data_IF_179183499625
#
_entry.id   IF_179183499625
#
_cell.length_a   1.000
_cell.length_b   1.000
_cell.length_c   1.000
_cell.angle_alpha   90.00
_cell.angle_beta   90.00
_cell.angle_gamma   90.00
#
_symmetry.space_group_name_H-M   'P 1'
#
loop_
_entity.id
_entity.type
_entity.pdbx_description
1 polymer ?
#
# COMPACT_ATOMS: atom_id res chain seq x y z
N UNK A 1 22.93 -16.54 -24.71
CA UNK A 1 23.45 -15.20 -25.05
C UNK A 1 22.26 -14.53 -24.28
N UNK A 2 22.16 -14.45 -23.09
CA UNK A 2 21.33 -13.70 -22.31
C UNK A 2 21.03 -12.32 -22.56
N UNK A 3 20.04 -11.72 -23.66
CA UNK A 3 19.35 -10.34 -23.30
C UNK A 3 18.72 -9.90 -21.99
N UNK A 4 19.74 -9.48 -21.40
CA UNK A 4 18.88 -8.81 -19.62
C UNK A 4 18.56 -7.72 -20.21
N UNK A 5 16.95 -7.78 -20.35
CA UNK A 5 16.30 -6.58 -20.81
C UNK A 5 16.54 -5.81 -19.63
N UNK A 6 16.73 -4.50 -20.02
CA UNK A 6 17.37 -3.14 -19.25
C UNK A 6 16.05 -2.84 -18.92
N UNK A 7 15.48 -3.39 -17.63
CA UNK A 7 13.96 -3.32 -17.09
C UNK A 7 14.22 -1.79 -16.70
N UNK A 8 13.52 -0.91 -16.75
CA UNK A 8 13.28 0.29 -16.57
C UNK A 8 12.91 0.87 -14.86
N UNK A 9 13.88 1.68 -14.43
CA UNK A 9 13.85 1.89 -12.98
C UNK A 9 12.49 3.00 -12.65
N UNK A 10 11.97 2.00 -11.82
CA UNK A 10 10.81 2.97 -11.38
C UNK A 10 10.91 4.04 -9.72
N UNK A 11 11.46 3.58 -9.60
CA UNK A 11 11.83 4.11 -8.40
C UNK A 11 13.34 3.91 -7.96
N UNK A 12 14.16 5.42 -7.74
CA UNK A 12 16.03 5.30 -7.48
C UNK A 12 15.66 6.27 -6.15
N UNK A 13 16.55 5.75 -5.61
CA UNK A 13 16.82 6.01 -3.83
C UNK A 13 18.54 6.81 -3.85
N UNK A 14 18.90 7.61 -3.40
CA UNK A 14 19.81 8.33 -3.23
C UNK A 14 20.58 8.67 -2.14
N UNK A 15 21.42 7.76 -1.48
CA UNK A 15 21.99 8.69 -0.03
C UNK A 15 20.82 8.87 0.95
N UNK A 16 20.00 8.44 1.13
CA UNK A 16 19.10 8.47 1.99
C UNK A 16 19.53 8.05 3.53
N UNK A 17 19.12 9.35 4.30
CA UNK A 17 19.57 8.78 6.06
C UNK A 17 18.34 9.59 6.67
N UNK A 18 18.71 8.78 7.72
CA UNK A 18 17.53 9.13 8.85
C UNK A 18 18.05 8.87 9.89
N UNK A 19 17.91 10.21 11.00
CA UNK A 19 18.84 10.53 12.61
C UNK A 19 17.23 10.36 13.48
N UNK A 20 18.00 9.97 15.04
CA UNK A 20 16.71 10.18 15.77
C UNK A 20 17.52 10.29 17.04
N UNK A 21 17.88 11.75 17.02
CA UNK A 21 18.90 12.15 18.38
C UNK A 21 20.59 11.89 18.11
N UNK A 22 21.15 11.02 18.68
CA UNK A 22 22.60 10.35 18.51
C UNK A 22 22.09 8.82 17.83
N UNK A 23 20.87 8.21 17.49
CA UNK A 23 20.85 6.94 16.68
C UNK A 23 20.85 7.33 14.93
N UNK A 24 21.56 6.48 14.19
CA UNK A 24 21.56 6.15 13.05
C UNK A 24 20.25 5.37 12.75
N UNK A 25 19.42 5.53 12.10
CA UNK A 25 18.18 4.44 11.46
C UNK A 25 18.32 4.24 10.76
N UNK A 26 19.20 5.04 9.55
CA UNK A 26 19.12 4.56 8.11
C UNK A 26 20.38 5.33 7.82
N UNK A 27 21.83 5.18 7.17
CA UNK A 27 22.21 5.62 6.70
C UNK A 27 22.80 5.36 5.30
N UNK A 28 22.97 6.53 4.51
CA UNK A 28 23.56 6.41 2.96
C UNK A 28 22.68 5.32 2.24
N UNK A 29 21.27 5.16 2.24
CA UNK A 29 20.98 4.18 1.75
C UNK A 29 20.72 4.25 0.21
N UNK A 30 21.19 3.48 -0.93
CA UNK A 30 20.92 3.65 -2.22
C UNK A 30 20.23 2.44 -2.99
N UNK A 31 19.25 2.66 -3.17
CA UNK A 31 18.10 1.57 -3.68
C UNK A 31 17.42 1.85 -5.62
N UNK A 32 17.19 0.98 -5.96
CA UNK A 32 16.78 1.32 -7.24
C UNK A 32 15.45 0.05 -7.64
N UNK A 33 14.63 0.38 -7.84
CA UNK A 33 13.16 -0.71 -7.99
C UNK A 33 12.96 -0.67 -9.46
N UNK A 34 12.69 -1.96 -9.80
CA UNK A 34 12.36 -1.67 -11.40
C UNK A 34 11.12 -1.76 -11.53
N UNK A 35 10.70 -1.75 -12.90
CA UNK A 35 9.07 -2.32 -13.34
C UNK A 35 9.32 -3.68 -13.11
N UNK A 36 7.73 -3.93 -12.37
CA UNK A 36 7.52 -5.45 -12.38
C UNK A 36 8.48 -6.38 -11.49
N UNK A 37 9.39 -5.48 -10.45
CA UNK A 37 10.31 -5.98 -9.70
C UNK A 37 9.55 -6.45 -7.97
N UNK A 38 9.43 -7.79 -7.66
CA UNK A 38 9.44 -7.86 -6.83
C UNK A 38 10.47 -7.84 -5.43
N UNK A 39 10.89 -6.57 -5.18
CA UNK A 39 12.21 -6.57 -3.96
C UNK A 39 11.72 -6.49 -2.82
N UNK A 40 12.34 -7.87 -1.53
CA UNK A 40 12.23 -8.34 -0.44
C UNK A 40 13.42 -7.58 0.18
N UNK A 41 13.06 -6.48 1.24
CA UNK A 41 13.94 -5.49 2.18
C UNK A 41 14.03 -6.59 3.39
N UNK A 42 15.27 -7.51 3.59
CA UNK A 42 15.48 -7.81 4.89
C UNK A 42 17.07 -7.81 5.70
N UNK A 43 16.63 -7.92 7.07
CA UNK A 43 17.90 -7.85 7.54
C UNK A 43 17.14 -7.77 9.45
N UNK A 44 17.99 -7.51 10.25
CA UNK A 44 17.71 -7.97 11.71
C UNK A 44 16.53 -7.16 12.56
N UNK A 45 16.43 -7.45 13.11
CA UNK A 45 15.64 -6.19 13.76
C UNK A 45 16.13 -5.28 14.76
N UNK A 46 15.68 -3.75 13.88
CA UNK A 46 16.21 -2.94 14.61
C UNK A 46 17.57 -2.43 13.15
N UNK A 47 17.33 -2.79 12.22
CA UNK A 47 18.34 -2.38 10.98
C UNK A 47 17.39 -1.43 10.13
N UNK A 48 16.61 -0.31 10.72
CA UNK A 48 15.79 0.35 9.96
C UNK A 48 15.19 0.05 8.70
N UNK A 49 14.91 -1.24 8.67
CA UNK A 49 13.97 -1.45 7.28
C UNK A 49 12.60 -0.73 7.89
N UNK A 50 11.70 -0.58 8.64
CA UNK A 50 10.42 0.09 8.67
C UNK A 50 10.75 1.84 8.79
N UNK A 51 11.98 2.19 9.00
CA UNK A 51 12.33 3.43 9.00
C UNK A 51 12.46 4.10 7.36
N UNK A 52 12.87 3.11 6.81
CA UNK A 52 13.36 3.16 5.24
C UNK A 52 12.07 3.31 4.60
N UNK A 53 10.79 2.20 5.21
CA UNK A 53 9.95 2.26 4.37
C UNK A 53 8.64 3.22 4.73
N UNK A 54 8.72 3.57 5.78
CA UNK A 54 8.14 4.78 6.07
C UNK A 54 8.60 5.73 5.42
N UNK A 55 9.60 5.87 5.07
CA UNK A 55 10.44 7.26 4.41
C UNK A 55 10.01 6.93 2.91
N UNK A 56 9.61 5.91 2.34
CA UNK A 56 9.50 5.94 0.89
C UNK A 56 7.79 5.94 0.46
N UNK A 57 7.21 5.88 2.10
CA UNK A 57 5.76 5.47 1.96
C UNK A 57 5.13 7.39 2.30
N UNK A 58 6.55 8.51 2.31
CA UNK A 58 5.74 9.18 2.82
C UNK A 58 5.38 9.46 4.31
N UNK A 59 5.55 8.34 5.14
CA UNK A 59 5.20 8.44 6.95
C UNK A 59 6.22 9.45 7.53
N UNK A 60 7.44 8.93 6.75
CA UNK A 60 8.97 10.12 7.46
C UNK A 60 9.38 10.67 6.71
N UNK A 61 10.26 11.90 6.94
CA UNK A 61 11.07 12.48 6.41
C UNK A 61 12.27 12.16 6.70
N UNK A 62 12.67 11.92 5.57
CA UNK A 62 14.45 11.36 5.75
C UNK A 62 14.98 12.62 5.76
N UNK A 63 16.22 12.94 6.79
CA UNK A 63 17.17 13.86 7.19
C UNK A 63 18.24 14.42 5.73
N UNK A 64 18.87 13.40 4.92
CA UNK A 64 19.41 13.49 3.50
C UNK A 64 18.89 12.68 2.97
N UNK A 65 18.98 13.08 1.39
CA UNK A 65 19.43 11.91 0.35
C UNK A 65 17.72 12.23 -0.45
N UNK A 66 17.67 11.60 -2.15
CA UNK A 66 16.91 12.18 -2.77
C UNK A 66 15.94 11.02 -3.26
N UNK A 67 15.12 10.83 -4.08
CA UNK A 67 14.02 9.57 -4.41
C UNK A 67 13.31 10.09 -5.54
N UNK A 68 13.56 9.46 -6.37
CA UNK A 68 13.52 9.74 -7.97
C UNK A 68 12.11 9.08 -8.05
N UNK A 69 11.20 8.85 -9.12
CA UNK A 69 9.96 8.51 -9.12
C UNK A 69 9.75 8.50 -10.42
N UNK A 70 9.49 7.47 -11.44
CA UNK A 70 9.77 7.45 -12.70
C UNK A 70 10.73 8.48 -13.22
N UNK A 71 11.70 8.88 -12.53
CA UNK A 71 12.81 9.42 -13.78
C UNK A 71 12.23 10.97 -13.08
N UNK A 72 11.71 10.75 -11.96
CA UNK A 72 11.29 12.61 -11.93
C UNK A 72 11.83 12.87 -10.29
N UNK A 73 12.61 13.82 -9.65
CA UNK A 73 12.45 14.16 -8.40
C UNK A 73 11.47 14.31 -7.45
N UNK A 74 10.85 13.62 -6.43
CA UNK A 74 9.90 13.61 -6.41
C UNK A 74 9.93 13.91 -4.08
N UNK A 75 9.24 14.85 -4.01
CA UNK A 75 8.98 15.09 -2.21
C UNK A 75 7.84 14.63 -1.86
N UNK A 76 8.15 13.41 -0.69
CA UNK A 76 7.10 12.74 0.16
C UNK A 76 6.87 13.36 1.60
N UNK A 77 6.42 14.55 1.66
CA UNK A 77 6.01 15.07 3.01
C UNK A 77 4.95 14.30 3.60
N UNK A 78 4.12 13.73 3.26
CA UNK A 78 2.98 12.97 3.45
C UNK A 78 2.93 11.92 2.82
N UNK A 79 1.75 10.84 3.71
CA UNK A 79 1.73 9.82 2.91
C UNK A 79 0.60 10.09 1.62
N UNK A 80 -0.12 11.29 1.29
CA UNK A 80 -1.44 11.76 0.47
C UNK A 80 0.16 11.74 -0.50
N UNK A 81 1.12 12.33 -0.77
CA UNK A 81 1.88 12.42 -1.36
C UNK A 81 2.49 11.48 -2.60
N UNK A 82 2.65 10.39 -1.76
CA UNK A 82 3.23 9.25 -1.72
C UNK A 82 2.35 8.45 -2.76
N UNK A 83 1.05 8.54 -2.38
CA UNK A 83 0.02 8.23 -3.29
C UNK A 83 -0.36 8.68 -4.06
N UNK A 84 -0.42 10.15 -4.38
CA UNK A 84 -1.06 10.91 -5.71
C UNK A 84 0.27 10.84 -6.49
N UNK A 85 1.78 10.28 -6.27
CA UNK A 85 2.79 9.70 -6.78
C UNK A 85 2.56 8.19 -7.61
N UNK A 86 1.59 7.89 -7.26
CA UNK A 86 1.59 6.07 -7.55
C UNK A 86 2.33 4.86 -6.60
N UNK A 87 2.31 5.43 -5.60
CA UNK A 87 3.01 4.30 -4.27
C UNK A 87 1.87 4.84 -3.22
N UNK A 88 1.94 3.04 -2.88
CA UNK A 88 0.67 2.46 -1.84
C UNK A 88 1.59 1.87 -0.98
N UNK A 89 0.96 1.85 0.42
CA UNK A 89 1.76 1.09 1.48
C UNK A 89 0.96 0.42 2.24
N UNK A 90 1.23 -0.49 2.40
CA UNK A 90 0.28 -1.48 3.78
C UNK A 90 1.04 -1.43 4.77
N UNK A 91 1.30 -0.66 5.74
CA UNK A 91 1.59 -0.72 7.32
C UNK A 91 1.16 -1.90 7.69
N UNK A 92 1.67 -2.29 8.91
CA UNK A 92 0.87 -3.74 9.75
C UNK A 92 0.13 -3.94 10.28
N UNK A 93 -0.78 -2.45 10.86
CA UNK A 93 -1.69 -2.14 10.64
C UNK A 93 -2.83 -1.88 9.59
N UNK A 94 -3.41 -3.02 8.92
CA UNK A 94 -4.00 -3.29 7.81
C UNK A 94 -5.18 -1.80 7.51
N UNK A 95 -4.96 -0.81 8.01
CA UNK A 95 -6.02 0.70 8.35
C UNK A 95 -6.69 0.04 7.98
N UNK A 96 -7.77 -0.59 8.20
CA UNK A 96 -9.25 -0.87 7.98
C UNK A 96 -10.42 -0.80 9.44
N UNK A 97 -10.90 -0.09 9.75
CA UNK A 97 -12.28 0.14 10.45
C UNK A 97 -13.04 -0.99 10.42
N UNK A 98 -12.68 -1.51 12.01
CA UNK A 98 -13.44 -2.36 11.92
C UNK A 98 -15.08 -2.53 12.31
N UNK A 99 -15.90 -1.25 12.08
CA UNK A 99 -17.26 -1.67 12.37
C UNK A 99 -17.83 -0.98 11.09
N UNK A 100 -17.18 -0.83 10.20
CA UNK A 100 -17.64 -0.87 8.41
C UNK A 100 -17.13 -2.06 8.04
N UNK A 101 -18.39 -2.11 6.79
CA UNK A 101 -18.37 -3.23 5.86
C UNK A 101 -17.18 -3.07 4.95
N UNK A 102 -17.13 -4.30 4.18
CA UNK A 102 -16.25 -4.49 3.04
C UNK A 102 -16.07 -2.99 2.24
N UNK A 103 -17.29 -2.82 1.74
CA UNK A 103 -17.25 -1.41 0.45
C UNK A 103 -16.85 -0.18 1.04
N UNK A 104 -17.34 -0.11 2.20
CA UNK A 104 -17.05 1.13 3.48
C UNK A 104 -15.82 1.52 3.13
N UNK A 105 -14.84 0.14 4.08
CA UNK A 105 -13.19 0.37 3.66
C UNK A 105 -12.55 0.13 2.68
N UNK A 106 -12.83 -0.18 1.92
CA UNK A 106 -12.46 0.02 0.27
C UNK A 106 -12.43 1.33 -0.35
N UNK A 107 -13.65 1.82 0.08
CA UNK A 107 -13.61 3.69 -0.64
C UNK A 107 -13.38 4.04 0.61
N UNK A 108 -12.75 3.88 1.43
CA UNK A 108 -12.96 4.97 2.97
C UNK A 108 -11.84 6.28 2.20
N UNK A 109 -12.42 7.03 2.84
CA UNK A 109 -11.31 8.71 2.40
C UNK A 109 -11.35 8.91 0.63
N UNK A 110 -12.50 7.92 0.14
CA UNK A 110 -12.83 8.25 -1.84
C UNK A 110 -14.30 7.74 -2.25
N UNK A 111 -14.96 7.72 -0.99
CA UNK A 111 -16.02 7.62 -1.08
C UNK A 111 -16.81 8.01 -2.18
N UNK A 112 -17.86 7.04 -3.11
CA UNK A 112 -18.54 7.76 -4.13
C UNK A 112 -19.80 8.11 -3.51
N UNK A 113 -19.97 9.37 -4.80
CA UNK A 113 -21.15 10.18 -3.88
C UNK A 113 -22.13 10.35 -5.31
N UNK A 114 -23.65 10.16 -4.96
CA UNK A 114 -24.83 10.38 -5.65
C UNK A 114 -25.20 12.23 -5.31
N UNK A 115 -25.86 12.85 -6.45
CA UNK A 115 -27.20 13.57 -5.79
C UNK A 115 -28.32 13.17 -5.46
N UNK A 116 -28.66 13.19 -4.69
CA UNK A 116 -30.24 13.53 -4.36
C UNK A 116 -30.59 14.46 -4.53
N UNK A 117 -32.07 14.49 -5.22
CA UNK A 117 -33.11 15.51 -5.42
C UNK A 117 -32.19 16.08 -6.27
N UNK A 118 -31.43 15.99 -7.05
CA UNK A 118 -30.25 16.92 -8.39
C UNK A 118 -28.96 17.29 -7.27
N UNK A 119 -29.21 17.87 -6.06
CA UNK A 119 -28.33 19.19 -5.13
C UNK A 119 -27.44 18.56 -3.82
N UNK A 120 -28.02 17.17 -3.25
CA UNK A 120 -27.48 17.22 -2.24
C UNK A 120 -26.65 15.78 -2.12
N UNK A 121 -25.51 16.05 -1.91
CA UNK A 121 -24.67 14.63 -2.23
C UNK A 121 -25.07 13.92 -1.32
N UNK A 122 -24.95 12.52 -1.71
CA UNK A 122 -25.54 11.27 -0.68
C UNK A 122 -24.53 10.06 -1.40
N UNK A 123 -23.70 9.63 -0.01
CA UNK A 123 -23.28 8.24 -0.34
C UNK A 123 -23.90 7.20 -1.19
N UNK A 124 -23.11 7.01 -2.48
CA UNK A 124 -23.46 5.70 -3.40
C UNK A 124 -23.22 4.81 -2.82
N UNK A 125 -23.82 4.07 -1.68
CA UNK A 125 -23.85 2.98 -1.46
C UNK A 125 -23.53 1.63 -2.47
N UNK A 126 -24.94 1.62 -3.40
CA UNK A 126 -24.75 0.66 -4.50
C UNK A 126 -23.77 0.41 -5.25
N UNK A 127 -23.36 1.67 -6.06
CA UNK A 127 -22.26 1.59 -6.69
C UNK A 127 -20.71 1.10 -6.33
N UNK A 128 -20.26 1.60 -4.88
CA UNK A 128 -19.62 1.24 -3.79
C UNK A 128 -19.53 -0.62 -3.86
N UNK A 129 -20.21 -1.21 -3.80
CA UNK A 129 -20.70 -2.38 -3.61
C UNK A 129 -20.14 -3.10 -4.91
N UNK A 130 -21.48 -2.40 -5.49
CA UNK A 130 -21.13 -3.26 -7.40
C UNK A 130 -19.32 -3.10 -7.73
N UNK A 131 -18.79 -1.94 -7.58
CA UNK A 131 -17.64 -1.76 -7.97
C UNK A 131 -16.07 -2.69 -6.70
N UNK A 132 -16.98 -2.90 -5.71
CA UNK A 132 -16.09 -3.79 -4.99
C UNK A 132 -16.27 -5.16 -5.24
N UNK A 133 -17.62 -5.64 -5.47
CA UNK A 133 -17.43 -6.95 -5.83
C UNK A 133 -16.73 -7.15 -7.57
N UNK A 134 -16.86 -6.36 -8.52
CA UNK A 134 -16.00 -6.15 -9.47
C UNK A 134 -14.57 -6.45 -9.63
N UNK A 135 -14.14 -5.91 -8.36
CA UNK A 135 -12.70 -5.35 -8.14
C UNK A 135 -12.46 -6.58 -7.56
N UNK A 136 -12.83 -7.34 -6.32
CA UNK A 136 -12.26 -8.62 -5.67
C UNK A 136 -12.86 -9.67 -6.41
N UNK A 137 -13.48 -9.87 -7.38
CA UNK A 137 -13.30 -10.90 -8.35
C UNK A 137 -12.44 -11.02 -9.42
N UNK A 138 -11.53 -9.93 -9.86
CA UNK A 138 -10.87 -9.38 -10.90
C UNK A 138 -9.81 -10.43 -10.18
N UNK A 139 -9.65 -10.29 -8.70
CA UNK A 139 -8.66 -10.98 -8.03
C UNK A 139 -8.47 -12.42 -7.65
N UNK A 140 -9.72 -12.65 -7.94
CA UNK A 140 -10.07 -14.26 -7.76
C UNK A 140 -10.70 -14.72 -6.29
N UNK A 141 -10.94 -13.12 -5.52
CA UNK A 141 -11.24 -13.15 -3.50
C UNK A 141 -12.76 -12.77 -3.84
N UNK A 142 -13.23 -14.18 -3.14
CA UNK A 142 -14.71 -14.01 -3.24
C UNK A 142 -14.68 -14.10 -1.26
N UNK A 143 -15.86 -13.09 -1.17
CA UNK A 143 -16.50 -12.67 -0.15
C UNK A 143 -17.62 -13.06 0.44
N UNK A 144 -18.16 -13.79 0.64
CA UNK A 144 -19.40 -14.13 0.91
C UNK A 144 -20.26 -13.11 1.95
N UNK A 145 -19.66 -12.60 2.88
CA UNK A 145 -19.69 -11.21 3.88
C UNK A 145 -19.62 -10.13 3.84
N UNK A 146 -19.59 -9.52 2.14
CA UNK A 146 -19.71 -8.23 2.06
C UNK A 146 -19.93 -7.42 2.56
N UNK A 147 -21.08 -7.37 3.34
CA UNK A 147 -22.23 -6.46 3.71
C UNK A 147 -21.91 -6.44 5.61
N UNK A 148 -21.21 -7.57 5.98
CA UNK A 148 -20.65 -7.26 7.45
C UNK A 148 -19.55 -6.48 7.71
N UNK A 149 -19.42 -6.18 8.66
CA UNK A 149 -18.76 -5.43 9.60
C UNK A 149 -16.88 -6.05 9.35
N UNK A 150 -16.12 -5.75 8.92
CA UNK A 150 -15.02 -6.31 8.50
C UNK A 150 -14.35 -7.18 9.78
N UNK A 151 -14.69 -6.70 11.01
CA UNK A 151 -14.16 -7.05 12.29
C UNK A 151 -14.49 -8.76 12.18
N UNK A 152 -15.43 -9.15 11.61
CA UNK A 152 -16.37 -10.80 11.82
C UNK A 152 -15.49 -11.09 10.60
N UNK A 153 -14.37 -10.64 10.06
CA UNK A 153 -13.91 -11.41 9.02
C UNK A 153 -12.55 -12.17 9.40
N UNK A 154 -11.95 -13.54 8.89
CA UNK A 154 -10.60 -14.06 9.39
C UNK A 154 -9.25 -12.35 8.71
N UNK A 155 -8.56 -12.83 9.75
CA UNK A 155 -6.83 -11.65 9.49
C UNK A 155 -6.45 -11.96 7.82
N UNK A 156 -6.68 -13.12 7.03
CA UNK A 156 -6.80 -12.93 5.82
C UNK A 156 -7.66 -12.48 4.88
N UNK A 157 -8.66 -12.29 5.39
CA UNK A 157 -9.72 -11.74 4.61
C UNK A 157 -9.73 -10.20 4.69
N UNK A 158 -9.30 -9.86 6.06
CA UNK A 158 -9.06 -8.37 6.25
C UNK A 158 -7.67 -7.90 5.28
N UNK A 159 -6.39 -8.70 5.57
CA UNK A 159 -5.42 -8.56 4.52
C UNK A 159 -5.72 -8.70 3.10
N UNK A 160 -6.59 -9.26 2.60
CA UNK A 160 -7.14 -9.21 0.95
C UNK A 160 -7.93 -7.78 1.15
N UNK A 161 -8.84 -7.54 1.50
CA UNK A 161 -9.19 -6.41 1.73
C UNK A 161 -8.49 -5.08 1.72
N UNK A 162 -7.84 -4.95 2.45
CA UNK A 162 -6.30 -3.87 2.50
C UNK A 162 -5.76 -3.73 1.41
N UNK A 163 -4.71 -5.21 0.62
CA UNK A 163 -4.29 -5.22 -0.34
C UNK A 163 -5.42 -4.61 -1.59
N UNK A 164 -6.33 -5.10 -1.62
CA UNK A 164 -7.66 -4.64 -2.71
C UNK A 164 -7.85 -3.47 -2.70
N UNK A 165 -7.85 -2.42 -1.45
CA UNK A 165 -7.85 -0.95 -1.76
C UNK A 165 -6.73 -0.46 -1.98
N UNK A 166 -5.40 -0.70 -1.96
CA UNK A 166 -4.63 -0.05 -2.68
C UNK A 166 -4.57 -0.44 -4.27
N UNK A 167 -4.78 -1.46 -4.94
CA UNK A 167 -5.08 -2.03 -5.80
C UNK A 167 -5.93 -1.06 -7.01
N UNK A 168 -7.10 -0.55 -6.26
CA UNK A 168 -7.86 -0.16 -6.56
C UNK A 168 -7.62 1.68 -6.98
N UNK A 169 -6.45 1.93 -6.38
CA UNK A 169 -5.55 3.41 -6.16
C UNK A 169 -4.65 3.14 -7.77
N UNK A 170 -4.55 2.26 -8.18
CA UNK A 170 -4.25 2.61 -9.79
C UNK A 170 -2.18 2.67 -9.15
N UNK A 171 -1.82 2.14 -7.88
CA UNK A 171 -0.76 2.79 -7.89
C UNK A 171 0.52 1.43 -8.20
N UNK A 172 1.35 2.21 -8.79
CA UNK A 172 2.62 1.77 -9.35
C UNK A 172 3.55 0.88 -8.69
N UNK A 173 3.87 0.89 -7.68
CA UNK A 173 4.78 0.52 -6.52
C UNK A 173 3.56 0.30 -5.12
N UNK A 174 3.71 -1.36 -5.07
CA UNK A 174 3.13 -1.61 -3.47
C UNK A 174 4.09 -1.55 -2.35
N UNK A 175 4.77 -1.12 -1.58
CA UNK A 175 5.00 -1.61 -0.38
C UNK A 175 3.87 -1.98 0.80
N UNK A 176 5.32 -3.47 1.20
CA UNK A 176 3.97 -4.34 2.59
C UNK A 176 5.20 -4.21 2.76
N UNK A 177 4.58 -3.31 4.47
CA UNK A 177 5.36 -3.81 5.77
C UNK A 177 5.28 -5.19 6.58
N UNK A 178 5.67 -5.88 6.84
CA UNK A 178 5.38 -7.35 7.59
C UNK A 178 3.96 -7.83 7.27
N UNK A 179 3.60 -7.94 5.42
CA UNK A 179 2.46 -8.60 5.40
C UNK A 179 1.73 -9.88 5.90
N UNK A 180 2.84 -10.70 6.31
CA UNK A 180 2.70 -11.67 6.78
C UNK A 180 1.99 -11.72 8.24
N UNK A 181 2.81 -11.07 8.99
CA UNK A 181 2.68 -10.71 10.44
C UNK A 181 1.20 -11.32 11.33
N UNK A 182 0.07 -10.97 10.53
CA UNK A 182 -1.10 -11.32 11.15
C UNK A 182 -1.80 -12.89 10.44
N UNK A 183 -0.86 -13.63 10.01
CA UNK A 183 -1.21 -14.50 8.71
C UNK A 183 -1.07 -15.94 9.29
N UNK A 184 -1.90 -16.78 9.08
CA UNK A 184 -0.73 -18.57 9.53
C UNK A 184 -0.31 -18.45 8.36
N UNK A 185 0.36 -20.31 8.57
CA UNK A 185 1.31 -20.28 7.38
C UNK A 185 0.22 -20.64 5.80
N UNK A 186 -0.43 -21.24 5.73
CA UNK A 186 -1.49 -21.15 4.75
C UNK A 186 -1.87 -20.31 4.35
N UNK A 187 -2.57 -19.13 5.39
CA UNK A 187 -3.12 -17.63 4.64
C UNK A 187 -1.96 -17.33 3.82
N UNK A 188 -0.73 -17.33 4.19
CA UNK A 188 0.51 -16.22 3.54
C UNK A 188 0.44 -16.46 2.29
N UNK A 189 0.05 -18.36 1.73
CA UNK A 189 0.43 -18.84 0.38
C UNK A 189 -0.56 -17.85 -0.51
N UNK A 190 -1.73 -17.36 -0.12
CA UNK A 190 -2.55 -17.14 -1.33
C UNK A 190 -2.07 -15.48 -1.49
N UNK A 191 -1.44 -15.04 0.01
CA UNK A 191 -0.95 -13.26 -0.66
C UNK A 191 0.17 -13.25 -1.83
N UNK A 192 0.97 -14.43 -1.95
CA UNK A 192 2.42 -14.47 -2.74
C UNK A 192 2.07 -14.69 -4.10
N UNK A 193 0.70 -15.40 -4.05
CA UNK A 193 0.09 -15.84 -5.79
C UNK A 193 -0.30 -14.70 -6.65
#
# INVERSE_FOLDING_TARGET
>A
MNQASTQSILMKVTGLSKYYGGLTAVNNVNLNIHYGEILALVGDNGAGKSTLVKALAGALKPDSGQIEFEGKEVRLENPRDAEKTGIGCLHQGLGLVDSLNVPENVFLGRELQKKFLGFVPQLDHSSMHEQTIKHLNQFGVNLPKIKEPVINLSGGQRQTIAISRLLLQKVKLVILDEPMAALGVEEGRHVLK
#
